data_IF_937077376904
#
_entry.id   IF_937077376904
#
_cell.length_a   1.000
_cell.length_b   1.000
_cell.length_c   1.000
_cell.angle_alpha   90.00
_cell.angle_beta   90.00
_cell.angle_gamma   90.00
#
_symmetry.space_group_name_H-M   'P 1'
#
loop_
_entity.id
_entity.type
_entity.pdbx_description
1 polymer ?
#
# COMPACT_ATOMS: atom_id res chain seq x y z
N UNK A 1 -26.87 -4.70 4.02
CA UNK A 1 -26.49 -3.68 2.95
C UNK A 1 -27.47 -4.33 1.54
N UNK A 2 -28.58 -3.53 1.14
CA UNK A 2 -29.53 -4.55 0.40
C UNK A 2 -30.73 -4.26 0.89
N UNK A 3 -30.58 -4.38 1.85
CA UNK A 3 -31.53 -5.27 2.45
C UNK A 3 -32.57 -4.18 3.24
N UNK A 4 -33.38 -3.63 2.93
CA UNK A 4 -33.94 -2.30 3.29
C UNK A 4 -35.38 -2.97 4.18
N UNK A 5 -36.44 -3.47 4.10
CA UNK A 5 -37.36 -4.55 4.68
C UNK A 5 -36.82 -5.28 6.26
N UNK A 6 -35.22 -5.07 6.31
CA UNK A 6 -35.04 -6.14 7.33
C UNK A 6 -35.89 -6.39 8.79
N UNK A 7 -36.20 -6.63 9.83
CA UNK A 7 -37.07 -6.57 10.97
C UNK A 7 -36.10 -7.29 12.00
N UNK A 8 -35.89 -6.90 12.94
CA UNK A 8 -34.99 -7.08 13.87
C UNK A 8 -36.23 -7.28 15.01
N UNK A 9 -36.50 -7.88 15.64
CA UNK A 9 -37.43 -8.73 16.56
C UNK A 9 -36.11 -9.16 18.19
N UNK A 10 -36.63 -7.86 19.14
CA UNK A 10 -35.60 -9.01 20.21
C UNK A 10 -36.41 -9.40 21.27
N UNK A 11 -36.24 -10.54 21.87
CA UNK A 11 -36.86 -11.26 22.46
C UNK A 11 -35.75 -11.14 24.14
N UNK A 12 -36.61 -11.34 25.56
CA UNK A 12 -36.06 -10.72 26.51
C UNK A 12 -36.47 -12.12 27.33
N UNK A 13 -35.53 -12.58 27.51
CA UNK A 13 -35.86 -13.90 29.15
C UNK A 13 -34.68 -13.45 30.24
N UNK A 14 -35.61 -13.18 31.69
CA UNK A 14 -35.12 -12.94 32.45
C UNK A 14 -34.27 -14.31 33.20
N UNK A 15 -32.74 -14.37 33.04
CA UNK A 15 -32.25 -15.67 33.58
C UNK A 15 -31.95 -15.77 35.65
N UNK A 16 -32.16 -14.41 35.91
CA UNK A 16 -31.77 -13.97 37.23
C UNK A 16 -32.18 -12.37 37.40
N UNK A 17 -31.56 -12.42 38.78
CA UNK A 17 -32.17 -10.70 39.35
C UNK A 17 -31.16 -10.09 38.47
N UNK A 18 -30.12 -10.23 37.72
CA UNK A 18 -28.65 -9.61 37.52
C UNK A 18 -28.14 -9.61 36.37
N UNK A 19 -28.97 -10.73 35.44
CA UNK A 19 -28.60 -11.43 33.83
C UNK A 19 -30.67 -11.58 33.44
N UNK A 20 -30.12 -11.02 32.05
CA UNK A 20 -30.91 -10.86 31.37
C UNK A 20 -30.46 -11.47 29.24
N UNK A 21 -31.15 -12.67 28.97
CA UNK A 21 -31.20 -12.97 27.61
C UNK A 21 -31.57 -11.92 26.84
N UNK A 22 -30.85 -11.31 26.28
CA UNK A 22 -31.13 -11.04 24.76
C UNK A 22 -31.14 -12.31 23.48
N UNK A 23 -31.91 -12.05 22.90
CA UNK A 23 -32.62 -13.13 21.56
C UNK A 23 -32.73 -12.01 20.47
N UNK A 24 -31.53 -11.66 19.21
CA UNK A 24 -32.46 -11.33 18.10
C UNK A 24 -32.14 -12.11 17.12
N UNK A 25 -34.12 -12.05 17.08
CA UNK A 25 -34.60 -12.77 15.79
C UNK A 25 -35.05 -11.86 14.31
N UNK A 26 -33.39 -12.08 13.75
CA UNK A 26 -33.55 -11.21 12.72
C UNK A 26 -34.32 -11.89 11.23
N UNK A 27 -34.93 -11.08 11.00
CA UNK A 27 -35.44 -11.58 9.41
C UNK A 27 -34.99 -10.32 8.55
N UNK A 28 -34.13 -11.15 7.51
CA UNK A 28 -33.27 -10.20 6.45
C UNK A 28 -34.18 -9.53 5.68
N UNK A 29 -35.10 -10.15 5.02
CA UNK A 29 -35.63 -9.43 3.69
C UNK A 29 -34.94 -10.04 2.97
N UNK A 30 -35.94 -9.23 1.92
CA UNK A 30 -35.39 -9.58 0.28
C UNK A 30 -34.39 -8.12 0.17
N UNK A 31 -33.10 -8.83 -0.81
CA UNK A 31 -32.29 -7.61 -1.77
C UNK A 31 -32.89 -6.69 -2.49
N UNK A 32 -32.59 -5.34 -2.16
CA UNK A 32 -33.05 -4.70 -3.50
C UNK A 32 -31.98 -4.22 -4.09
N UNK A 33 -32.37 -4.96 -5.71
CA UNK A 33 -31.21 -4.29 -6.96
C UNK A 33 -31.80 -3.28 -7.75
N UNK A 34 -30.57 -2.42 -7.50
CA UNK A 34 -30.57 -0.98 -8.84
C UNK A 34 -30.48 -1.42 -9.98
N UNK A 35 -31.97 -1.54 -10.76
CA UNK A 35 -31.75 -1.45 -12.19
C UNK A 35 -31.56 -0.72 -12.78
N UNK A 36 -31.99 0.39 -12.61
CA UNK A 36 -31.23 2.06 -13.46
C UNK A 36 -31.10 2.68 -12.76
N UNK A 37 -30.43 3.74 -13.07
CA UNK A 37 -29.70 5.11 -12.73
C UNK A 37 -29.41 5.89 -14.24
N UNK A 38 -30.58 7.07 -13.60
CA UNK A 38 -30.49 8.67 -14.40
C UNK A 38 -30.27 9.36 -13.93
N UNK A 39 -29.49 10.26 -14.71
CA UNK A 39 -28.91 11.36 -14.93
C UNK A 39 -29.18 12.03 -15.69
N UNK A 40 -30.94 13.14 -15.11
CA UNK A 40 -31.00 14.38 -15.94
C UNK A 40 -30.49 15.66 -16.01
N UNK A 41 -30.18 16.45 -16.69
CA UNK A 41 -29.76 17.38 -17.23
C UNK A 41 -28.37 17.57 -17.00
N UNK A 42 -27.93 16.00 -17.24
CA UNK A 42 -26.01 16.05 -17.49
C UNK A 42 -25.80 15.83 -18.94
N UNK A 43 -24.69 16.57 -19.43
CA UNK A 43 -25.01 16.59 -20.67
C UNK A 43 -23.49 16.23 -21.35
N UNK A 44 -22.39 16.85 -20.35
CA UNK A 44 -21.29 16.96 -20.27
C UNK A 44 -20.56 15.65 -20.11
N UNK A 45 -21.65 15.13 -18.81
CA UNK A 45 -20.39 14.22 -18.21
C UNK A 45 -21.36 12.91 -18.83
N UNK A 46 -21.00 11.68 -18.76
CA UNK A 46 -22.11 10.45 -18.97
C UNK A 46 -22.26 9.69 -17.44
N UNK A 47 -23.35 8.30 -17.50
CA UNK A 47 -23.51 7.66 -16.99
C UNK A 47 -22.45 6.87 -16.62
N UNK A 48 -21.28 6.65 -17.64
CA UNK A 48 -19.89 5.93 -17.60
C UNK A 48 -18.93 6.44 -16.64
N UNK A 49 -19.55 8.10 -16.33
CA UNK A 49 -18.32 8.30 -15.69
C UNK A 49 -18.54 8.23 -14.38
N UNK A 50 -20.32 9.27 -13.98
CA UNK A 50 -20.73 8.16 -12.74
C UNK A 50 -20.30 7.14 -12.13
N UNK A 51 -20.85 6.69 -12.78
CA UNK A 51 -20.02 4.63 -12.35
C UNK A 51 -18.90 4.62 -11.69
N UNK A 52 -17.98 5.53 -12.23
CA UNK A 52 -16.13 5.22 -11.60
C UNK A 52 -16.45 5.77 -9.67
N UNK A 53 -17.46 7.11 -9.53
CA UNK A 53 -17.44 7.55 -8.38
C UNK A 53 -18.45 7.09 -7.71
N UNK A 54 -19.71 6.76 -8.11
CA UNK A 54 -20.57 6.42 -7.16
C UNK A 54 -20.78 4.73 -6.60
N UNK A 55 -21.17 4.59 -5.47
CA UNK A 55 -21.17 3.44 -4.40
C UNK A 55 -22.33 2.60 -5.09
N UNK A 56 -23.40 3.34 -5.51
CA UNK A 56 -25.36 2.97 -6.13
C UNK A 56 -24.75 2.84 -7.59
N UNK A 57 -24.96 0.97 -8.35
CA UNK A 57 -24.81 0.98 -9.40
C UNK A 57 -25.51 0.15 -10.14
N UNK A 58 -25.92 0.39 -11.09
CA UNK A 58 -26.93 -0.86 -11.68
C UNK A 58 -26.26 -2.05 -11.76
N UNK A 59 -26.97 -3.24 -11.32
CA UNK A 59 -26.93 -4.78 -12.05
C UNK A 59 -26.26 -4.67 -13.44
N UNK A 60 -24.83 -5.21 -13.19
CA UNK A 60 -24.26 -5.44 -14.80
C UNK A 60 -24.47 -6.68 -15.44
N UNK A 61 -24.65 -6.95 -16.56
CA UNK A 61 -24.77 -8.14 -17.55
C UNK A 61 -23.46 -9.36 -16.49
N UNK A 62 -23.80 -10.66 -15.97
CA UNK A 62 -22.35 -11.09 -15.90
C UNK A 62 -21.78 -10.47 -14.82
N UNK A 63 -22.21 -10.14 -13.86
CA UNK A 63 -21.39 -9.26 -13.12
C UNK A 63 -20.60 -10.25 -11.81
N UNK A 64 -20.76 -11.69 -11.98
CA UNK A 64 -20.64 -13.00 -11.01
C UNK A 64 -19.50 -13.60 -11.73
N UNK A 65 -19.20 -13.33 -13.18
CA UNK A 65 -18.75 -13.81 -13.82
C UNK A 65 -17.12 -12.91 -13.63
N UNK A 66 -17.18 -11.37 -13.92
CA UNK A 66 -16.33 -10.20 -14.13
C UNK A 66 -16.13 -9.56 -13.06
N UNK A 67 -16.72 -9.71 -11.47
CA UNK A 67 -16.73 -8.98 -10.64
C UNK A 67 -17.11 -7.67 -11.17
N UNK A 68 -18.30 -7.44 -12.16
CA UNK A 68 -18.79 -6.36 -12.18
C UNK A 68 -19.77 -6.22 -10.98
N UNK A 69 -20.57 -4.56 -11.41
CA UNK A 69 -21.76 -4.06 -10.07
C UNK A 69 -22.60 -5.37 -10.07
N UNK A 70 -23.17 -6.41 -9.07
CA UNK A 70 -24.13 -6.81 -8.52
C UNK A 70 -25.17 -6.08 -8.53
N UNK A 71 -25.29 -4.65 -8.22
CA UNK A 71 -26.49 -3.60 -8.31
C UNK A 71 -26.91 -3.93 -6.61
N UNK A 72 -26.08 -3.67 -5.84
CA UNK A 72 -26.57 -4.27 -4.47
C UNK A 72 -26.89 -2.70 -4.03
N UNK A 73 -27.90 -2.11 -3.15
CA UNK A 73 -28.16 -1.28 -3.03
C UNK A 73 -28.02 -0.55 -1.26
N UNK A 74 -27.91 0.53 -1.53
CA UNK A 74 -26.69 1.39 -0.32
C UNK A 74 -27.36 2.49 -0.26
N UNK A 75 -28.60 2.44 0.54
CA UNK A 75 -29.50 3.64 1.24
C UNK A 75 -28.81 4.80 1.81
N UNK A 76 -27.36 4.37 2.72
CA UNK A 76 -26.56 4.70 3.47
C UNK A 76 -25.40 6.42 2.83
N UNK A 77 -25.39 5.29 1.21
CA UNK A 77 -24.08 6.03 0.41
C UNK A 77 -24.67 7.21 -0.36
N UNK A 78 -26.50 7.22 -0.77
CA UNK A 78 -27.01 7.71 -1.53
C UNK A 78 -26.83 9.33 -1.80
N UNK A 79 -26.42 9.84 -0.61
CA UNK A 79 -26.25 11.20 -0.19
C UNK A 79 -24.80 11.95 -0.40
N UNK A 80 -23.91 10.39 -0.43
CA UNK A 80 -22.32 10.82 -0.60
C UNK A 80 -22.25 10.72 -2.61
N UNK A 81 -23.17 9.51 -3.00
CA UNK A 81 -22.92 9.52 -4.12
C UNK A 81 -23.16 11.00 -4.99
N UNK A 82 -24.10 11.60 -4.81
CA UNK A 82 -24.49 12.79 -5.21
C UNK A 82 -23.36 13.81 -5.12
N UNK A 83 -22.86 13.37 -3.76
CA UNK A 83 -21.23 14.42 -3.53
C UNK A 83 -20.55 14.14 -4.50
N UNK A 84 -20.51 12.77 -4.59
CA UNK A 84 -19.00 12.32 -5.55
C UNK A 84 -19.15 12.66 -6.88
N UNK A 85 -20.51 12.87 -7.25
CA UNK A 85 -21.18 13.21 -8.69
C UNK A 85 -20.91 14.75 -8.92
N UNK A 86 -20.43 15.38 -7.95
CA UNK A 86 -20.69 17.02 -7.66
C UNK A 86 -19.00 16.84 -7.63
N UNK A 87 -18.02 16.46 -7.05
CA UNK A 87 -16.86 16.44 -6.81
C UNK A 87 -16.36 16.53 -8.36
N UNK A 88 -16.69 15.11 -8.96
CA UNK A 88 -16.43 14.89 -10.21
C UNK A 88 -16.37 15.94 -11.64
N UNK A 89 -17.42 16.46 -10.99
CA UNK A 89 -17.99 18.16 -11.68
C UNK A 89 -16.88 19.28 -11.58
N UNK A 90 -16.51 19.04 -10.21
CA UNK A 90 -15.49 20.76 -9.89
C UNK A 90 -13.95 20.01 -10.19
N UNK A 91 -13.82 18.50 -10.10
CA UNK A 91 -12.80 18.05 -10.94
C UNK A 91 -12.28 18.12 -12.35
N UNK A 92 -13.38 18.35 -13.26
CA UNK A 92 -13.48 18.72 -13.93
C UNK A 92 -14.11 20.25 -14.65
N UNK A 93 -13.90 21.33 -13.39
CA UNK A 93 -13.97 22.19 -13.79
C UNK A 93 -15.05 23.25 -14.02
N UNK A 94 -16.16 22.64 -13.51
CA UNK A 94 -17.80 22.68 -13.41
C UNK A 94 -18.22 23.55 -11.94
N UNK A 95 -17.60 24.36 -11.54
CA UNK A 95 -17.42 24.93 -10.17
C UNK A 95 -19.14 25.58 -10.04
N UNK A 96 -19.85 25.58 -10.41
CA UNK A 96 -21.30 25.99 -10.23
C UNK A 96 -22.11 24.60 -10.35
N UNK A 97 -21.86 23.45 -10.77
CA UNK A 97 -22.12 22.15 -10.49
C UNK A 97 -22.92 21.99 -9.24
N UNK A 98 -24.17 21.53 -9.47
CA UNK A 98 -25.11 21.38 -8.80
C UNK A 98 -25.87 19.93 -8.53
N UNK A 99 -25.74 18.52 -7.47
CA UNK A 99 -26.06 17.65 -7.85
C UNK A 99 -26.95 17.17 -6.28
N UNK A 100 -28.14 17.55 -6.83
CA UNK A 100 -29.30 16.84 -5.85
C UNK A 100 -29.20 15.32 -5.18
N UNK A 101 -29.62 14.94 -4.30
CA UNK A 101 -29.89 13.35 -3.46
C UNK A 101 -30.74 12.78 -4.64
N UNK A 102 -30.25 11.88 -4.94
CA UNK A 102 -31.46 10.99 -5.68
C UNK A 102 -32.67 10.87 -5.24
N UNK A 103 -33.32 10.77 -6.45
CA UNK A 103 -35.20 10.77 -5.89
C UNK A 103 -34.98 8.79 -6.34
N UNK A 104 -35.35 7.85 -4.87
CA UNK A 104 -35.29 6.89 -5.14
C UNK A 104 -37.02 6.13 -5.12
N UNK A 105 -36.91 5.28 -6.09
CA UNK A 105 -38.28 4.71 -6.32
C UNK A 105 -37.88 3.55 -6.47
N UNK A 106 -38.81 2.53 -5.18
CA UNK A 106 -38.58 1.25 -5.19
C UNK A 106 -40.01 -0.05 -5.52
N UNK A 107 -39.62 -0.69 -6.30
CA UNK A 107 -41.10 -1.74 -6.10
C UNK A 107 -40.46 -2.96 -5.86
N UNK A 108 -41.47 -3.01 -4.39
CA UNK A 108 -41.00 -3.94 -3.48
C UNK A 108 -41.78 -5.56 -4.12
N UNK A 109 -42.21 -5.32 -5.29
CA UNK A 109 -42.90 -6.65 -5.74
C UNK A 109 -42.22 -7.31 -6.50
N UNK A 110 -41.19 -6.76 -7.14
CA UNK A 110 -40.08 -7.19 -8.05
C UNK A 110 -38.71 -6.67 -7.64
N UNK A 111 -38.05 -6.48 -6.12
CA UNK A 111 -37.61 -6.02 -5.51
C UNK A 111 -36.35 -4.95 -5.96
N UNK A 112 -36.69 -4.25 -6.62
CA UNK A 112 -35.88 -3.32 -7.83
C UNK A 112 -35.90 -2.19 -7.46
N UNK A 113 -34.75 -0.96 -7.46
CA UNK A 113 -34.87 0.26 -7.60
C UNK A 113 -34.17 0.73 -8.80
N UNK A 114 -35.11 2.14 -8.97
CA UNK A 114 -34.37 3.52 -10.34
C UNK A 114 -33.83 4.04 -9.11
N UNK A 115 -32.98 4.94 -9.47
CA UNK A 115 -32.44 6.21 -8.72
C UNK A 115 -32.35 7.05 -10.01
N UNK A 116 -32.96 8.69 -9.34
CA UNK A 116 -33.03 9.42 -10.37
C UNK A 116 -32.28 10.66 -10.35
N UNK A 117 -31.47 10.90 -10.36
CA UNK A 117 -29.93 11.82 -10.59
C UNK A 117 -30.16 13.35 -10.94
N UNK A 118 -30.66 14.39 -10.28
CA UNK A 118 -30.68 15.84 -10.65
C UNK A 118 -29.69 16.81 -10.63
N UNK A 119 -29.15 17.17 -11.80
CA UNK A 119 -27.79 17.50 -11.81
C UNK A 119 -27.94 19.00 -12.63
N UNK A 120 -27.58 20.08 -12.24
CA UNK A 120 -27.03 21.25 -12.84
C UNK A 120 -25.63 21.51 -13.27
N UNK A 121 -25.11 21.31 -14.62
CA UNK A 121 -23.81 21.32 -14.71
C UNK A 121 -23.32 22.34 -14.56
N UNK A 122 -23.80 23.69 -14.78
CA UNK A 122 -23.09 25.32 -15.04
C UNK A 122 -21.76 25.16 -16.30
N UNK A 123 -21.28 26.00 -15.43
CA UNK A 123 -20.13 26.65 -16.97
C UNK A 123 -18.60 25.85 -16.22
N UNK A 124 -17.92 25.70 -17.54
CA UNK A 124 -16.60 25.26 -17.69
C UNK A 124 -15.46 26.17 -16.85
N UNK A 125 -14.77 26.31 -16.44
CA UNK A 125 -13.63 27.49 -15.42
C UNK A 125 -12.11 26.99 -15.83
N UNK A 126 -11.62 28.04 -16.21
CA UNK A 126 -10.31 28.35 -16.12
C UNK A 126 -9.11 28.76 -15.39
N UNK A 127 -8.30 28.08 -14.61
CA UNK A 127 -7.60 29.19 -13.64
C UNK A 127 -6.81 29.96 -13.99
N UNK A 128 -7.02 31.47 -13.58
CA UNK A 128 -6.67 32.68 -14.34
C UNK A 128 -5.65 32.98 -13.20
N UNK A 129 -4.83 32.85 -12.38
CA UNK A 129 -4.06 33.06 -11.85
C UNK A 129 -3.95 32.55 -10.34
N UNK A 130 -3.05 32.43 -9.84
CA UNK A 130 -2.51 31.67 -8.29
C UNK A 130 -1.55 32.67 -7.37
N UNK A 131 -2.00 33.31 -6.30
CA UNK A 131 -1.71 33.67 -5.72
C UNK A 131 -1.18 32.75 -4.36
N UNK A 132 0.30 33.00 -3.34
CA UNK A 132 0.34 32.17 -2.44
C UNK A 132 0.27 33.63 -1.30
N UNK A 133 0.07 33.65 -0.48
CA UNK A 133 0.34 34.65 1.18
C UNK A 133 1.27 33.68 1.87
N UNK A 134 2.60 33.42 2.39
CA UNK A 134 3.27 32.82 2.49
C UNK A 134 4.36 33.71 3.27
N UNK A 135 4.95 34.12 4.48
CA UNK A 135 6.33 34.63 4.88
C UNK A 135 7.49 34.06 4.21
N UNK A 136 7.49 34.72 3.23
CA UNK A 136 8.95 33.85 1.98
C UNK A 136 10.00 33.75 3.42
N UNK A 137 9.78 34.16 4.54
CA UNK A 137 11.35 33.19 5.23
C UNK A 137 11.34 32.29 5.62
N UNK A 138 10.25 31.32 5.65
CA UNK A 138 9.73 30.29 5.90
C UNK A 138 9.65 29.21 4.65
N UNK A 139 9.54 29.78 3.73
CA UNK A 139 9.20 29.05 2.23
C UNK A 139 9.27 30.01 1.31
N UNK A 140 10.51 29.99 0.16
CA UNK A 140 10.23 30.78 -0.95
C UNK A 140 8.77 30.62 -1.82
N UNK A 141 7.50 31.40 -2.14
CA UNK A 141 6.49 31.13 -2.58
C UNK A 141 6.95 30.97 -4.04
N UNK A 142 8.34 31.43 -4.84
CA UNK A 142 8.65 30.75 -6.19
C UNK A 142 8.93 29.78 -6.33
N UNK A 143 9.57 28.69 -5.15
CA UNK A 143 10.16 27.59 -5.03
C UNK A 143 8.68 26.15 -4.91
N UNK A 144 7.59 27.53 -4.43
CA UNK A 144 6.24 26.39 -4.61
C UNK A 144 5.64 26.42 -5.87
N UNK A 145 5.38 27.27 -6.44
CA UNK A 145 5.03 27.62 -7.75
C UNK A 145 5.08 26.71 -8.72
N UNK A 146 6.53 26.33 -9.07
CA UNK A 146 6.86 25.55 -9.80
C UNK A 146 5.88 23.97 -9.91
N UNK A 147 5.90 23.55 -8.15
CA UNK A 147 5.77 22.02 -8.33
C UNK A 147 3.82 21.78 -7.83
N UNK A 148 3.53 23.13 -7.86
CA UNK A 148 1.41 23.15 -7.94
C UNK A 148 1.13 22.31 -9.47
N UNK A 149 0.43 21.40 -8.94
CA UNK A 149 -0.39 20.50 -9.96
C UNK A 149 -1.05 21.54 -10.64
N UNK A 150 -2.05 22.59 -10.00
CA UNK A 150 -2.68 23.91 -11.03
C UNK A 150 -1.87 24.58 -11.63
N UNK A 151 -1.88 24.93 -12.95
CA UNK A 151 -1.67 25.92 -13.87
C UNK A 151 -2.30 26.67 -14.01
N UNK A 152 -2.33 28.12 -14.55
CA UNK A 152 -2.89 29.04 -15.11
C UNK A 152 -3.17 28.44 -16.29
N UNK A 153 -4.00 29.34 -17.12
CA UNK A 153 -4.94 29.34 -17.73
C UNK A 153 -5.07 27.55 -18.67
N UNK A 154 -5.36 26.68 -17.76
CA UNK A 154 -5.75 25.67 -17.82
C UNK A 154 -7.35 25.10 -16.91
N UNK A 155 -8.21 24.50 -17.33
CA UNK A 155 -8.92 24.03 -16.31
C UNK A 155 -9.12 23.86 -14.93
N UNK A 156 -9.94 24.24 -14.45
CA UNK A 156 -9.93 24.47 -12.90
C UNK A 156 -10.09 22.77 -12.76
N UNK A 157 -9.44 22.36 -11.51
CA UNK A 157 -9.55 21.07 -11.14
C UNK A 157 -9.51 21.15 -9.51
N UNK A 158 -10.30 20.94 -8.66
CA UNK A 158 -10.75 21.16 -7.20
C UNK A 158 -9.86 19.65 -6.69
N UNK A 159 -9.47 18.70 -6.75
CA UNK A 159 -8.59 17.68 -6.60
C UNK A 159 -7.05 18.39 -6.64
N UNK A 160 -6.76 18.79 -7.51
CA UNK A 160 -5.54 19.61 -7.62
C UNK A 160 -5.36 20.55 -6.59
N UNK A 161 -6.29 21.84 -6.51
CA UNK A 161 -6.50 22.45 -5.89
C UNK A 161 -6.16 21.56 -4.09
N UNK A 162 -7.01 20.83 -3.69
CA UNK A 162 -6.31 20.29 -2.94
C UNK A 162 -5.64 19.77 -1.96
N UNK A 163 -4.66 19.13 -3.44
CA UNK A 163 -3.45 18.15 -3.52
C UNK A 163 -2.48 19.41 -3.21
N UNK A 164 -2.69 20.36 -3.98
CA UNK A 164 -1.70 21.67 -3.62
C UNK A 164 -1.83 22.43 -2.04
N UNK A 165 -3.23 22.62 -2.12
CA UNK A 165 -3.35 23.27 -0.50
C UNK A 165 -2.67 22.13 0.64
N UNK A 166 -2.94 21.02 0.60
CA UNK A 166 -1.68 19.92 1.27
C UNK A 166 -0.36 19.86 0.75
N UNK A 167 0.18 20.19 -0.29
CA UNK A 167 1.76 20.55 -0.33
C UNK A 167 2.07 21.32 0.14
N UNK A 168 1.11 22.76 -0.09
CA UNK A 168 1.96 23.74 0.72
C UNK A 168 1.97 23.53 2.54
N UNK A 169 0.78 23.22 2.86
CA UNK A 169 0.70 22.67 3.77
C UNK A 169 2.51 21.24 4.53
N UNK A 170 2.26 20.98 3.63
CA UNK A 170 3.53 19.96 3.98
C UNK A 170 4.50 20.70 3.91
N UNK A 171 5.06 21.39 3.25
CA UNK A 171 6.69 22.14 3.17
C UNK A 171 6.54 23.26 4.20
N UNK A 172 5.29 23.78 4.97
CA UNK A 172 5.60 24.37 5.88
C UNK A 172 5.48 23.80 7.46
N UNK A 173 5.08 22.76 7.22
CA UNK A 173 5.42 21.67 8.20
C UNK A 173 6.25 20.97 8.22
N UNK A 174 7.16 20.84 7.77
CA UNK A 174 8.47 20.03 7.51
C UNK A 174 9.44 21.30 7.97
N UNK A 175 9.27 22.47 8.58
CA UNK A 175 9.80 23.96 8.80
C UNK A 175 9.30 23.89 9.98
N UNK A 176 8.74 22.77 10.50
CA UNK A 176 8.66 22.82 11.84
C UNK A 176 7.05 23.66 12.46
N UNK A 177 6.39 24.00 11.47
CA UNK A 177 5.38 24.54 11.53
C UNK A 177 3.91 23.72 11.57
N UNK A 178 4.19 22.96 12.95
CA UNK A 178 2.92 21.57 13.15
C UNK A 178 1.88 21.51 12.52
N UNK A 179 0.86 22.64 13.23
CA UNK A 179 0.11 24.12 13.69
C UNK A 179 -0.39 25.03 12.32
N UNK A 180 0.22 24.37 10.96
CA UNK A 180 0.23 25.65 9.91
C UNK A 180 -1.25 25.56 9.10
N UNK A 181 -2.03 26.31 9.35
CA UNK A 181 -3.65 26.64 8.85
C UNK A 181 -3.01 26.95 6.85
N UNK A 182 -3.52 26.55 6.11
CA UNK A 182 -3.58 26.63 4.85
C UNK A 182 -5.05 26.89 4.35
N UNK A 183 -5.37 28.20 3.87
CA UNK A 183 -6.69 28.03 3.83
C UNK A 183 -6.59 28.44 2.20
N UNK A 184 -8.59 28.17 1.56
CA UNK A 184 -7.72 28.50 0.12
C UNK A 184 -9.18 29.54 -0.47
N UNK A 185 -9.29 30.61 -1.05
CA UNK A 185 -10.39 31.30 -1.54
C UNK A 185 -10.37 31.20 -2.95
N UNK A 186 -11.60 31.55 -3.37
CA UNK A 186 -11.86 31.14 -5.20
C UNK A 186 -12.56 32.79 -5.49
N UNK A 187 -12.07 33.42 -6.36
CA UNK A 187 -12.48 34.45 -7.01
C UNK A 187 -13.25 34.13 -8.26
N UNK A 188 -14.09 33.54 -8.44
CA UNK A 188 -15.03 33.30 -10.05
C UNK A 188 -15.24 34.61 -10.89
N UNK A 189 -14.96 34.71 -11.93
CA UNK A 189 -15.40 35.58 -12.97
C UNK A 189 -15.76 34.98 -14.03
N UNK A 190 -17.70 35.06 -13.76
CA UNK A 190 -18.93 34.33 -14.31
C UNK A 190 -18.69 34.80 -15.86
N UNK A 191 -18.57 35.97 -16.01
CA UNK A 191 -18.20 36.37 -17.58
C UNK A 191 -17.29 36.00 -18.42
N UNK A 192 -15.78 35.78 -17.96
CA UNK A 192 -14.94 34.66 -18.61
C UNK A 192 -14.94 33.64 -18.25
N UNK A 193 -15.96 32.95 -17.52
CA UNK A 193 -15.32 31.54 -16.95
C UNK A 193 -13.87 30.98 -16.08
N UNK A 194 -13.59 32.36 -15.45
CA UNK A 194 -12.02 32.48 -15.21
C UNK A 194 -12.38 31.84 -13.35
N UNK A 195 -11.61 31.50 -12.84
CA UNK A 195 -11.51 31.62 -11.22
C UNK A 195 -9.31 31.76 -11.20
N UNK A 196 -9.53 33.30 -10.11
CA UNK A 196 -8.35 32.77 -9.36
C UNK A 196 -8.60 32.29 -8.11
N UNK A 197 -6.93 31.62 -7.82
CA UNK A 197 -7.24 31.18 -6.25
C UNK A 197 -6.10 31.94 -5.52
N UNK A 198 -6.13 32.05 -4.59
CA UNK A 198 -5.67 32.86 -3.47
C UNK A 198 -5.19 31.52 -2.40
N UNK A 199 -4.41 31.35 -1.95
CA UNK A 199 -4.03 30.69 -0.73
C UNK A 199 -3.61 31.50 0.28
N UNK A 200 -3.81 31.30 1.63
CA UNK A 200 -3.53 32.23 2.60
C UNK A 200 -2.84 31.21 3.89
N UNK A 201 -1.75 31.29 4.06
CA UNK A 201 -0.93 30.49 5.04
C UNK A 201 -0.63 30.96 6.76
N UNK A 202 -1.21 30.41 7.33
CA UNK A 202 -1.05 30.86 9.05
C UNK A 202 -0.26 29.65 9.78
N UNK A 203 1.37 30.10 9.85
CA UNK A 203 2.21 29.46 10.33
C UNK A 203 2.14 28.76 11.87
N UNK A 204 1.47 29.99 12.22
CA UNK A 204 1.60 29.42 13.72
C UNK A 204 3.17 29.19 14.34
N UNK A 205 3.37 28.31 15.27
CA UNK A 205 5.17 28.63 15.75
C UNK A 205 5.50 27.33 15.47
N UNK A 206 7.30 27.55 15.54
CA UNK A 206 7.87 26.27 15.17
C UNK A 206 7.72 25.16 16.61
N UNK A 207 7.33 24.24 16.21
CA UNK A 207 7.47 23.12 17.13
C UNK A 207 8.39 21.96 17.20
N UNK A 208 8.85 21.52 18.74
CA UNK A 208 9.85 20.33 18.84
C UNK A 208 9.06 19.45 19.32
N UNK A 209 10.02 18.36 19.22
CA UNK A 209 9.16 17.11 19.68
C UNK A 209 10.10 17.06 21.35
N UNK A 210 8.86 16.60 22.13
CA UNK A 210 9.26 16.70 23.74
C UNK A 210 9.55 15.36 23.77
N UNK A 211 8.78 14.18 23.34
CA UNK A 211 9.20 13.04 24.20
C UNK A 211 8.46 12.02 22.69
N UNK A 212 8.98 10.95 22.38
CA UNK A 212 8.76 9.94 21.42
C UNK A 212 8.13 8.45 22.39
N UNK A 213 6.90 8.24 22.83
CA UNK A 213 6.25 7.33 23.55
C UNK A 213 6.15 6.05 22.51
N UNK A 214 6.63 4.51 22.24
CA UNK A 214 6.26 3.75 21.83
C UNK A 214 5.48 2.63 22.48
N UNK A 215 4.02 1.72 22.40
CA UNK A 215 3.25 1.10 22.73
C UNK A 215 2.92 -0.17 21.62
N UNK A 216 2.71 -0.99 22.48
CA UNK A 216 1.99 -2.07 21.72
C UNK A 216 2.83 -3.14 21.37
N UNK A 217 4.13 -3.13 21.21
CA UNK A 217 5.14 -3.61 20.89
C UNK A 217 5.90 -4.66 21.93
N UNK A 218 5.02 -5.60 22.27
CA UNK A 218 5.00 -6.56 23.76
C UNK A 218 5.83 -7.78 23.18
N UNK A 219 6.40 -7.73 21.43
CA UNK A 219 7.66 -8.89 21.03
C UNK A 219 8.40 -8.35 20.37
N UNK A 220 8.29 -7.32 19.75
CA UNK A 220 9.53 -6.62 18.99
C UNK A 220 10.41 -5.35 20.33
N UNK A 221 11.51 -4.91 20.06
CA UNK A 221 12.36 -4.73 20.48
C UNK A 221 11.55 -3.30 20.55
N UNK A 222 11.96 -2.24 21.56
CA UNK A 222 11.83 -0.96 21.10
C UNK A 222 12.38 -0.43 20.42
N UNK A 223 14.29 -0.57 20.37
CA UNK A 223 14.89 0.07 19.32
C UNK A 223 14.70 -0.49 17.65
N UNK A 224 13.95 -1.55 17.78
CA UNK A 224 13.21 -1.87 15.72
C UNK A 224 11.95 -0.78 15.64
N UNK A 225 11.48 -0.47 16.24
CA UNK A 225 10.06 0.52 16.30
C UNK A 225 11.04 2.01 16.00
N UNK A 226 11.99 1.89 17.10
CA UNK A 226 12.27 3.35 17.40
C UNK A 226 13.25 4.21 16.04
N UNK A 227 14.00 2.99 15.54
CA UNK A 227 14.91 3.32 14.47
C UNK A 227 14.11 3.79 12.74
N UNK A 228 13.02 3.06 12.74
CA UNK A 228 12.26 3.70 11.63
C UNK A 228 11.09 4.63 12.17
N UNK A 229 11.53 5.22 13.20
CA UNK A 229 10.85 6.81 13.69
C UNK A 229 11.99 8.16 13.02
N UNK A 230 11.64 8.42 12.61
CA UNK A 230 12.71 10.03 11.92
C UNK A 230 12.62 10.62 12.87
N UNK A 231 11.81 11.01 13.61
CA UNK A 231 12.18 11.97 14.97
C UNK A 231 12.22 11.49 16.32
N UNK A 232 13.27 12.26 16.95
CA UNK A 232 13.43 11.84 18.20
C UNK A 232 12.74 13.17 19.27
N UNK A 233 13.30 12.88 20.57
CA UNK A 233 13.38 14.28 21.68
C UNK A 233 14.36 15.59 21.05
N UNK A 234 13.71 16.60 20.60
CA UNK A 234 14.99 17.96 20.64
C UNK A 234 14.85 17.93 19.33
N UNK A 235 14.45 17.21 18.49
CA UNK A 235 14.21 17.88 16.93
C UNK A 235 13.07 18.43 16.49
N UNK A 236 13.33 19.24 15.50
CA UNK A 236 12.01 19.95 15.00
C UNK A 236 11.10 19.60 14.04
N UNK A 237 9.62 19.54 14.49
CA UNK A 237 9.11 18.89 13.66
C UNK A 237 9.00 18.80 12.37
N UNK A 238 8.53 17.92 11.22
CA UNK A 238 8.71 17.19 10.61
C UNK A 238 7.77 16.49 9.85
N UNK A 239 6.78 16.54 8.97
CA UNK A 239 5.32 15.78 8.73
C UNK A 239 5.88 15.18 7.50
N UNK A 240 7.19 15.03 6.83
CA UNK A 240 7.37 14.51 5.68
C UNK A 240 7.94 13.10 6.80
N UNK A 241 8.74 13.31 7.52
CA UNK A 241 9.62 12.49 8.54
C UNK A 241 8.30 11.44 9.30
N UNK A 242 7.31 12.32 9.60
CA UNK A 242 6.25 11.52 10.56
C UNK A 242 5.29 10.84 9.37
N UNK A 243 5.24 10.82 8.40
CA UNK A 243 4.21 10.32 7.39
C UNK A 243 4.93 9.26 6.58
N UNK A 244 7.03 9.49 6.36
CA UNK A 244 7.75 8.18 6.46
C UNK A 244 7.77 7.18 6.71
N UNK A 245 8.23 7.98 8.72
CA UNK A 245 8.24 6.87 9.96
C UNK A 245 6.94 5.86 9.82
N UNK A 246 5.20 6.69 10.03
CA UNK A 246 4.77 5.85 9.24
C UNK A 246 4.69 4.53 8.36
N UNK A 247 4.67 4.75 7.01
CA UNK A 247 4.73 4.19 5.98
C UNK A 247 6.05 3.18 5.78
N UNK A 248 6.74 3.42 6.68
CA UNK A 248 8.39 2.26 6.86
C UNK A 248 8.13 1.58 7.72
N UNK A 249 7.18 1.87 9.05
CA UNK A 249 7.03 1.03 10.01
C UNK A 249 5.41 0.23 9.58
N UNK A 250 4.70 0.08 8.58
CA UNK A 250 3.85 -0.48 8.33
C UNK A 250 4.09 -1.75 7.25
N UNK A 251 5.63 -0.94 6.22
CA UNK A 251 5.95 -1.73 5.63
C UNK A 251 6.88 -3.01 5.86
N UNK A 252 7.10 -3.13 6.83
CA UNK A 252 7.91 -3.60 8.10
C UNK A 252 7.54 -5.13 7.97
N UNK A 253 6.41 -5.13 7.90
CA UNK A 253 5.19 -6.82 7.83
C UNK A 253 5.50 -7.06 9.17
N UNK A 254 5.45 -6.28 9.89
CA UNK A 254 5.87 -6.91 11.56
C UNK A 254 4.73 -6.65 12.74
N UNK A 255 4.17 -5.13 11.74
CA UNK A 255 2.65 -4.52 12.58
C UNK A 255 1.88 -4.85 11.66
N UNK A 256 0.33 -4.86 11.89
CA UNK A 256 -0.66 -5.43 11.04
C UNK A 256 -1.70 -3.81 11.18
N UNK A 257 -1.13 -3.07 12.42
CA UNK A 257 -1.55 -1.40 12.37
C UNK A 257 -0.56 -0.75 12.96
N UNK A 258 -0.44 0.52 12.59
CA UNK A 258 0.51 1.35 12.74
C UNK A 258 -0.41 2.82 13.17
N UNK A 259 -0.44 3.59 13.88
CA UNK A 259 -1.11 4.75 14.36
C UNK A 259 0.43 5.68 15.04
N UNK A 260 0.46 7.13 14.53
CA UNK A 260 0.98 7.96 15.30
C UNK A 260 0.22 8.92 15.87
N UNK A 261 -0.17 9.24 16.97
CA UNK A 261 -0.57 10.73 17.42
C UNK A 261 0.14 11.67 17.63
N UNK A 262 -0.18 12.40 17.32
CA UNK A 262 0.22 14.00 18.11
C UNK A 262 -0.07 14.24 18.82
N UNK A 263 0.12 14.78 20.39
CA UNK A 263 -0.16 15.41 21.44
C UNK A 263 0.59 16.39 21.43
N UNK A 264 -0.24 17.69 21.35
CA UNK A 264 0.49 19.19 21.85
C UNK A 264 0.45 19.46 23.69
N UNK A 265 1.73 19.29 23.69
CA UNK A 265 2.46 20.04 25.14
C UNK A 265 1.71 21.30 25.44
N UNK A 266 2.21 22.18 24.66
CA UNK A 266 3.07 23.53 25.14
C UNK A 266 2.87 24.22 23.52
N UNK A 267 2.75 25.32 23.06
CA UNK A 267 2.41 26.90 21.81
C UNK A 267 3.90 25.44 20.77
N UNK A 268 5.29 25.37 21.81
CA UNK A 268 6.22 24.93 20.95
C UNK A 268 6.66 23.52 21.14
N UNK A 269 6.00 22.47 22.00
CA UNK A 269 6.41 21.46 22.30
C UNK A 269 5.02 20.50 22.02
N UNK A 270 5.30 19.01 21.85
CA UNK A 270 4.53 17.86 20.97
C UNK A 270 5.49 16.46 21.35
N UNK A 271 4.23 15.93 21.85
CA UNK A 271 4.54 14.23 22.30
C UNK A 271 4.13 13.12 21.10
N UNK A 272 4.97 12.66 20.54
CA UNK A 272 4.60 11.24 19.33
C UNK A 272 4.29 10.25 20.27
N UNK A 273 2.91 10.18 19.89
CA UNK A 273 2.29 8.11 20.58
C UNK A 273 2.45 7.42 19.49
N UNK A 274 3.70 6.48 18.89
CA UNK A 274 3.98 5.24 18.48
C UNK A 274 2.94 4.24 19.08
N UNK A 275 1.40 3.83 18.33
CA UNK A 275 1.24 2.98 18.85
C UNK A 275 1.06 1.65 18.11
N UNK A 276 1.55 0.97 17.99
CA UNK A 276 1.68 -0.52 16.89
C UNK A 276 0.50 -1.83 17.49
N UNK A 277 0.29 -2.52 16.48
CA UNK A 277 -0.52 -4.13 16.79
C UNK A 277 0.40 -4.90 16.26
N UNK A 278 0.93 -5.90 16.53
CA UNK A 278 1.89 -6.80 15.98
C UNK A 278 1.42 -7.30 15.23
N UNK A 279 1.95 -8.01 14.43
CA UNK A 279 1.39 -8.94 13.27
C UNK A 279 2.01 -10.51 13.50
N UNK A 280 1.63 -11.33 12.82
CA UNK A 280 2.46 -12.71 13.01
C UNK A 280 3.55 -12.56 12.09
N UNK A 281 4.47 -12.73 12.51
CA UNK A 281 6.14 -12.52 11.94
C UNK A 281 6.62 -14.44 10.99
N UNK A 282 6.23 -15.14 11.30
CA UNK A 282 6.09 -16.46 11.09
C UNK A 282 5.40 -17.04 10.31
N UNK A 283 6.21 -17.68 9.25
CA UNK A 283 5.12 -18.34 7.98
C UNK A 283 6.11 -19.70 7.70
N UNK A 284 4.66 -20.52 7.86
CA UNK A 284 5.33 -22.07 6.92
C UNK A 284 4.64 -22.11 5.65
N UNK A 285 5.47 -22.66 4.68
CA UNK A 285 4.72 -22.86 3.69
C UNK A 285 5.28 -24.92 2.96
N UNK A 286 4.14 -25.18 2.66
CA UNK A 286 4.52 -26.28 1.99
C UNK A 286 3.46 -26.15 0.54
N UNK A 287 4.54 -26.99 -0.33
CA UNK A 287 3.59 -27.14 -1.88
C UNK A 287 3.84 -28.60 -2.13
N UNK A 288 3.12 -29.09 -3.40
CA UNK A 288 3.59 -30.39 -3.98
C UNK A 288 3.28 -29.96 -5.29
N UNK A 289 4.05 -30.93 -6.18
CA UNK A 289 3.63 -31.12 -7.52
C UNK A 289 4.44 -32.34 -7.99
N UNK A 290 3.47 -32.49 -9.48
CA UNK A 290 4.36 -33.75 -10.58
C UNK A 290 4.73 -32.86 -11.69
N UNK A 291 5.88 -32.92 -12.35
CA UNK A 291 6.34 -33.22 -13.58
C UNK A 291 6.86 -34.37 -14.78
N UNK A 292 6.67 -34.03 -15.59
CA UNK A 292 7.28 -35.65 -16.28
C UNK A 292 8.83 -35.90 -16.49
N UNK A 293 9.63 -34.80 -15.97
CA UNK A 293 10.95 -34.75 -15.68
C UNK A 293 11.16 -34.86 -14.47
N UNK A 294 10.97 -34.34 -13.37
CA UNK A 294 11.69 -34.13 -11.98
C UNK A 294 10.55 -35.25 -10.82
N UNK A 295 9.63 -35.59 -12.20
CA UNK A 295 8.36 -36.64 -11.17
C UNK A 295 7.69 -35.99 -10.09
N UNK A 296 8.09 -36.33 -8.76
CA UNK A 296 6.91 -36.25 -7.38
C UNK A 296 8.29 -34.57 -6.84
N UNK A 297 7.48 -33.35 -6.86
CA UNK A 297 8.66 -32.32 -6.73
C UNK A 297 7.49 -32.18 -5.10
N UNK A 298 8.53 -31.90 -4.00
CA UNK A 298 7.99 -31.38 -2.85
C UNK A 298 8.80 -29.74 -2.14
N UNK A 299 8.34 -28.85 -1.96
CA UNK A 299 8.99 -27.58 -1.63
C UNK A 299 8.21 -27.28 0.11
N UNK A 300 9.68 -27.08 0.58
CA UNK A 300 8.88 -26.17 2.13
C UNK A 300 9.85 -25.24 2.81
N UNK A 301 9.09 -24.29 3.35
CA UNK A 301 9.86 -23.13 3.88
C UNK A 301 9.42 -22.67 4.92
N UNK A 302 10.27 -22.30 5.92
CA UNK A 302 9.70 -21.66 7.31
C UNK A 302 10.63 -20.27 7.30
N UNK A 303 9.90 -19.30 7.90
CA UNK A 303 10.85 -18.02 7.89
C UNK A 303 10.00 -17.42 9.34
N UNK A 304 10.52 -16.78 9.71
CA UNK A 304 10.38 -15.29 10.19
C UNK A 304 11.08 -14.05 10.32
N UNK A 305 10.00 -12.94 9.91
CA UNK A 305 10.89 -11.83 9.32
C UNK A 305 11.39 -11.26 10.66
N UNK A 306 10.71 -11.18 12.07
CA UNK A 306 11.15 -10.58 13.19
C UNK A 306 11.34 -11.72 14.62
N UNK A 307 12.58 -12.27 13.89
CA UNK A 307 12.69 -13.62 14.71
C UNK A 307 13.36 -12.78 16.15
N UNK A 308 12.81 -13.71 17.32
CA UNK A 308 12.91 -13.17 18.83
C UNK A 308 12.74 -11.13 19.20
N UNK A 309 11.96 -10.63 17.63
CA UNK A 309 11.46 -9.28 17.89
C UNK A 309 12.40 -8.68 17.72
N UNK A 310 13.76 -9.02 17.10
CA UNK A 310 14.76 -8.26 16.93
C UNK A 310 15.17 -7.58 15.52
N UNK A 311 13.60 -7.85 14.39
CA UNK A 311 13.97 -7.44 13.22
C UNK A 311 14.96 -7.91 12.16
N UNK A 312 15.10 -9.48 12.96
CA UNK A 312 16.21 -10.21 11.91
C UNK A 312 15.31 -11.09 11.28
N UNK A 313 15.61 -11.16 10.11
CA UNK A 313 15.21 -12.30 9.60
C UNK A 313 15.61 -13.49 8.95
N UNK A 314 15.06 -14.36 9.78
CA UNK A 314 15.22 -15.88 9.40
C UNK A 314 14.88 -16.94 8.24
N UNK A 315 15.32 -17.28 7.40
CA UNK A 315 14.61 -18.51 6.19
C UNK A 315 15.19 -19.52 6.64
N UNK A 316 14.15 -20.36 6.21
CA UNK A 316 14.92 -22.28 5.67
C UNK A 316 13.95 -22.53 4.85
N UNK A 317 14.37 -23.27 3.77
CA UNK A 317 13.86 -23.53 2.85
C UNK A 317 14.29 -24.85 1.86
N UNK A 318 13.71 -25.87 1.40
CA UNK A 318 13.80 -26.64 0.50
C UNK A 318 13.12 -27.11 -0.63
N UNK A 319 13.86 -27.48 -1.36
CA UNK A 319 13.07 -28.17 -2.55
C UNK A 319 13.50 -29.51 -2.74
N UNK A 320 12.71 -30.86 -2.85
CA UNK A 320 12.90 -32.08 -2.95
C UNK A 320 12.24 -32.41 -4.37
N UNK A 321 13.43 -33.00 -4.99
CA UNK A 321 12.05 -33.65 -6.17
C UNK A 321 13.41 -35.13 -6.79
N UNK A 322 12.51 -36.25 -7.75
CA UNK A 322 13.71 -37.17 -8.12
C UNK A 322 15.28 -36.67 -8.30
N UNK A 323 15.22 -35.19 -9.62
CA UNK A 323 16.52 -34.84 -9.77
C UNK A 323 16.99 -33.93 -9.10
N UNK A 324 16.20 -33.06 -8.30
CA UNK A 324 16.85 -31.66 -7.45
C UNK A 324 16.13 -31.58 -6.25
N UNK A 325 17.53 -31.53 -5.61
CA UNK A 325 17.14 -30.95 -4.25
C UNK A 325 17.87 -29.85 -3.90
N UNK A 326 17.85 -29.16 -3.21
CA UNK A 326 17.94 -27.92 -2.77
C UNK A 326 17.70 -27.85 -1.43
N UNK A 327 18.64 -26.95 -0.59
CA UNK A 327 18.22 -26.67 0.57
C UNK A 327 18.94 -24.91 0.97
N UNK A 328 18.44 -24.08 2.11
CA UNK A 328 19.08 -22.96 1.66
C UNK A 328 18.46 -22.29 3.15
N UNK A 329 19.42 -21.90 4.11
CA UNK A 329 19.68 -20.91 5.35
C UNK A 329 20.07 -19.52 4.67
N UNK A 330 18.54 -18.57 5.19
CA UNK A 330 19.26 -17.29 5.32
C UNK A 330 19.20 -16.42 6.65
N UNK A 331 20.07 -15.53 6.83
CA UNK A 331 19.78 -14.69 7.99
C UNK A 331 19.91 -13.39 7.73
N UNK A 332 19.14 -12.42 7.30
CA UNK A 332 19.22 -11.36 7.03
C UNK A 332 18.82 -9.79 8.55
N UNK A 333 19.65 -8.67 7.84
CA UNK A 333 19.61 -7.98 9.35
C UNK A 333 19.52 -6.59 8.07
N UNK A 334 18.28 -5.88 8.57
CA UNK A 334 17.72 -4.64 7.72
C UNK A 334 18.46 -3.65 8.08
N UNK A 335 18.95 -3.79 9.10
CA UNK A 335 19.64 -2.19 9.76
C UNK A 335 20.99 -3.22 11.13
N UNK A 336 21.76 -3.21 10.59
CA UNK A 336 23.10 -3.39 11.46
C UNK A 336 23.48 -2.49 12.44
N UNK A 337 23.15 -2.69 14.22
CA UNK A 337 23.43 -2.28 14.79
C UNK A 337 22.58 -0.39 15.06
N UNK A 338 21.42 -1.05 14.22
CA UNK A 338 20.40 0.18 14.09
C UNK A 338 20.76 1.27 13.49
N UNK A 339 21.68 0.82 12.33
CA UNK A 339 22.17 1.60 11.66
C UNK A 339 21.77 1.96 10.30
N UNK A 340 21.95 2.41 8.63
CA UNK A 340 21.67 2.26 7.78
C UNK A 340 21.84 1.03 6.92
N UNK A 341 23.20 0.15 7.70
CA UNK A 341 23.69 -0.37 6.57
C UNK A 341 22.73 -1.55 7.43
N UNK A 342 22.74 -2.44 5.81
CA UNK A 342 22.14 -4.40 5.97
C UNK A 342 23.26 -5.16 5.67
N UNK A 343 22.92 -6.32 5.83
CA UNK A 343 23.57 -7.45 5.46
C UNK A 343 22.68 -9.01 5.38
N UNK A 344 23.40 -9.57 4.63
CA UNK A 344 22.87 -10.89 4.64
C UNK A 344 23.84 -12.17 4.69
N UNK A 345 23.44 -13.32 5.44
CA UNK A 345 24.18 -14.23 5.29
C UNK A 345 23.40 -15.40 4.64
N UNK A 346 24.14 -16.04 3.61
CA UNK A 346 23.17 -17.17 2.94
C UNK A 346 24.06 -18.25 3.15
N UNK A 347 23.77 -19.77 3.58
CA UNK A 347 24.36 -20.81 2.81
C UNK A 347 23.33 -21.54 2.17
N UNK A 348 24.08 -22.73 1.13
CA UNK A 348 22.90 -23.08 0.60
C UNK A 348 23.40 -24.57 0.09
N UNK A 349 22.68 -25.74 -0.25
CA UNK A 349 23.24 -27.13 -0.60
C UNK A 349 22.33 -27.34 -1.96
N UNK A 350 22.33 -27.50 -2.80
CA UNK A 350 22.12 -27.86 -4.41
C UNK A 350 22.37 -28.99 -4.84
N UNK A 351 22.10 -29.89 -5.29
CA UNK A 351 22.37 -31.46 -6.12
C UNK A 351 20.88 -31.65 -7.22
N UNK A 352 21.57 -31.74 -8.30
CA UNK A 352 20.75 -31.55 -9.71
C UNK A 352 21.54 -32.99 -10.44
N UNK A 353 20.31 -33.75 -10.98
CA UNK A 353 20.92 -34.72 -11.89
C UNK A 353 20.13 -34.30 -13.31
N UNK A 354 21.10 -34.21 -14.29
CA UNK A 354 20.70 -34.34 -15.51
C UNK A 354 20.90 -35.50 -16.43
N UNK A 355 19.76 -36.08 -17.32
CA UNK A 355 19.72 -36.89 -17.62
C UNK A 355 19.97 -37.45 -19.45
N UNK A 356 20.86 -37.51 -19.88
CA UNK A 356 21.23 -37.11 -20.99
C UNK A 356 20.90 -38.73 -21.97
N UNK A 357 21.27 -38.40 -23.52
CA UNK A 357 20.76 -39.59 -24.13
C UNK A 357 21.99 -40.68 -24.10
N UNK A 358 23.63 -40.07 -24.07
CA UNK A 358 24.78 -40.91 -23.96
C UNK A 358 25.55 -40.65 -22.63
N UNK A 359 24.99 -40.02 -21.53
CA UNK A 359 25.93 -40.13 -20.09
C UNK A 359 24.70 -39.64 -19.29
N UNK A 360 24.78 -39.12 -18.08
CA UNK A 360 24.14 -38.66 -16.88
C UNK A 360 25.26 -37.80 -16.20
N UNK A 361 24.79 -36.88 -15.67
CA UNK A 361 26.16 -36.03 -14.78
C UNK A 361 24.86 -35.13 -13.90
N UNK A 362 25.88 -35.12 -12.78
CA UNK A 362 25.35 -35.15 -11.22
C UNK A 362 26.22 -33.80 -11.29
N UNK A 363 25.12 -32.72 -10.73
CA UNK A 363 26.16 -31.82 -10.33
C UNK A 363 25.88 -31.50 -8.63
N UNK A 364 26.74 -31.10 -8.16
CA UNK A 364 26.45 -30.95 -6.60
C UNK A 364 27.00 -29.50 -6.25
N UNK A 365 26.31 -28.57 -5.86
CA UNK A 365 26.85 -27.54 -5.51
C UNK A 365 26.51 -27.00 -3.95
N UNK A 366 27.94 -26.48 -3.29
CA UNK A 366 27.79 -26.43 -1.66
C UNK A 366 28.41 -24.55 -1.70
N UNK A 367 27.51 -23.99 -1.13
CA UNK A 367 28.40 -22.64 -1.22
C UNK A 367 27.55 -21.86 -0.13
N UNK A 368 28.28 -20.30 -0.36
CA UNK A 368 27.99 -19.68 1.19
C UNK A 368 27.64 -18.24 0.13
N UNK A 369 27.00 -17.32 0.89
CA UNK A 369 27.10 -15.92 0.16
C UNK A 369 27.05 -14.87 1.27
N UNK A 370 27.44 -13.75 1.44
CA UNK A 370 27.55 -12.40 2.27
C UNK A 370 27.10 -10.95 1.51
N UNK A 371 25.72 -10.38 1.55
CA UNK A 371 25.79 -9.52 1.26
C UNK A 371 26.14 -8.45 2.56
N UNK A 372 26.52 -7.15 1.72
CA UNK A 372 26.30 -5.86 2.30
C UNK A 372 25.68 -5.00 2.16
N UNK A 373 25.29 -3.85 2.05
CA UNK A 373 24.79 -2.59 1.60
C UNK A 373 24.01 -1.45 2.61
N UNK A 374 24.26 -0.24 2.33
CA UNK A 374 23.60 0.69 2.63
C UNK A 374 22.43 1.80 1.79
N UNK A 375 21.78 2.28 2.96
CA UNK A 375 20.72 3.20 2.41
C UNK A 375 20.92 4.64 2.03
N UNK A 376 21.12 4.80 1.28
CA UNK A 376 21.66 5.90 0.72
C UNK A 376 20.74 7.27 0.14
N UNK A 377 20.22 7.36 -0.28
CA UNK A 377 18.51 8.25 -0.22
C UNK A 377 17.54 7.17 0.46
N UNK A 378 16.52 7.66 1.33
CA UNK A 378 14.88 6.91 1.82
C UNK A 378 14.75 6.03 1.19
N UNK A 379 14.67 4.80 1.08
CA UNK A 379 14.25 3.83 0.74
C UNK A 379 14.82 2.97 -0.53
N UNK A 380 16.43 3.44 -0.86
CA UNK A 380 17.24 3.54 -2.22
C UNK A 380 18.26 2.47 -1.03
N UNK A 381 18.74 1.31 -1.30
CA UNK A 381 20.45 0.30 -0.81
C UNK A 381 21.08 0.61 -2.08
N UNK A 382 22.17 0.47 -1.85
CA UNK A 382 22.84 0.20 -2.40
C UNK A 382 24.04 -0.58 -2.28
N UNK A 383 24.50 -2.03 -2.37
CA UNK A 383 25.30 -2.91 -1.90
C UNK A 383 25.61 -3.62 -2.58
N UNK A 384 26.89 -4.46 -2.16
CA UNK A 384 27.20 -6.13 -2.72
C UNK A 384 26.87 -7.31 -2.27
N UNK A 385 26.98 -8.58 -2.97
CA UNK A 385 26.66 -9.76 -2.92
C UNK A 385 28.10 -10.60 -3.20
N UNK A 386 28.77 -11.40 -2.67
CA UNK A 386 29.49 -11.96 -2.30
C UNK A 386 29.84 -13.32 -2.83
N UNK A 387 29.47 -14.38 -3.33
CA UNK A 387 29.27 -15.38 -3.47
C UNK A 387 30.36 -16.30 -3.50
N UNK A 388 30.30 -17.65 -2.62
CA UNK A 388 31.52 -18.56 -2.82
C UNK A 388 30.83 -20.20 -2.94
N UNK A 389 30.60 -20.82 -4.41
CA UNK A 389 30.55 -21.84 -4.91
C UNK A 389 31.55 -22.93 -4.95
N UNK A 390 31.26 -24.48 -4.13
CA UNK A 390 32.31 -25.95 -4.29
C UNK A 390 31.37 -25.99 -5.14
N UNK A 391 31.51 -26.88 -6.28
CA UNK A 391 30.93 -27.30 -7.74
C UNK A 391 31.58 -28.65 -7.40
N UNK A 392 30.81 -29.78 -7.79
CA UNK A 392 31.38 -31.09 -8.29
C UNK A 392 30.37 -31.94 -8.94
N UNK A 393 30.98 -31.71 -10.33
CA UNK A 393 30.20 -32.27 -11.55
C UNK A 393 31.03 -34.12 -12.14
N UNK A 394 30.00 -35.11 -11.69
CA UNK A 394 30.54 -35.88 -12.24
C UNK A 394 29.57 -36.29 -13.20
N UNK A 395 30.17 -37.44 -14.24
CA UNK A 395 29.69 -37.82 -15.69
C UNK A 395 30.09 -39.34 -15.59
N UNK A 396 28.47 -39.75 -15.65
CA UNK A 396 28.11 -41.29 -16.02
C UNK A 396 27.79 -41.32 -17.44
N UNK A 397 28.73 -42.12 -18.33
CA UNK A 397 28.58 -42.61 -19.11
C UNK A 397 28.07 -44.05 -19.63
N UNK A 398 27.17 -44.38 -20.59
CA UNK A 398 26.27 -45.68 -20.84
C UNK A 398 27.61 -46.43 -21.13
N UNK A 399 27.43 -47.81 -20.78
CA UNK A 399 28.39 -48.56 -21.19
C UNK A 399 28.43 -48.97 -22.84
N UNK A 400 29.96 -49.12 -23.29
CA UNK A 400 29.76 -48.98 -24.44
C UNK A 400 29.87 -47.77 -25.32
N UNK A 401 29.68 -46.48 -24.70
CA UNK A 401 29.41 -45.45 -25.60
C UNK A 401 31.17 -44.63 -25.63
N UNK A 402 31.43 -44.29 -27.02
CA UNK A 402 32.93 -43.65 -27.11
C UNK A 402 32.50 -42.37 -27.92
N UNK A 403 33.16 -41.26 -27.96
CA UNK A 403 32.99 -40.59 -28.08
C UNK A 403 33.07 -40.31 -29.58
N UNK A 404 32.32 -39.40 -30.10
CA UNK A 404 32.24 -38.88 -31.47
C UNK A 404 33.91 -38.56 -32.20
N UNK A 405 34.38 -38.91 -33.87
CA UNK A 405 35.63 -38.73 -34.05
C UNK A 405 35.97 -36.95 -33.60
N UNK A 406 36.60 -36.63 -32.80
CA UNK A 406 37.52 -35.54 -32.91
C UNK A 406 36.63 -34.30 -31.16
N UNK A 407 35.87 -34.91 -30.87
CA UNK A 407 35.34 -35.04 -29.50
C UNK A 407 36.09 -35.58 -28.23
N UNK A 408 36.31 -34.70 -27.39
CA UNK A 408 36.62 -35.52 -25.79
C UNK A 408 35.41 -36.20 -25.35
N UNK A 409 35.33 -37.35 -24.68
CA UNK A 409 34.34 -37.40 -23.37
C UNK A 409 34.14 -36.01 -22.28
N UNK A 410 33.50 -35.97 -21.17
CA UNK A 410 33.93 -35.05 -19.86
C UNK A 410 34.32 -35.71 -19.29
N UNK A 411 34.75 -35.59 -18.17
CA UNK A 411 35.58 -35.63 -17.31
C UNK A 411 35.09 -35.30 -15.74
N UNK A 412 34.63 -35.78 -14.88
CA UNK A 412 34.42 -35.64 -13.28
C UNK A 412 35.77 -34.58 -13.42
N UNK A 413 35.20 -33.21 -12.42
CA UNK A 413 35.58 -32.34 -12.24
C UNK A 413 34.91 -31.28 -10.98
N UNK A 414 36.12 -31.01 -10.08
CA UNK A 414 35.28 -29.83 -9.16
C UNK A 414 36.55 -28.69 -9.49
N UNK A 415 35.59 -28.03 -8.93
CA UNK A 415 36.00 -26.47 -9.34
C UNK A 415 35.00 -25.38 -8.44
N UNK A 416 35.92 -24.09 -8.22
CA UNK A 416 35.13 -22.96 -7.19
C UNK A 416 34.67 -21.71 -7.87
N UNK A 417 33.58 -21.25 -7.65
CA UNK A 417 32.97 -20.41 -8.44
C UNK A 417 33.38 -19.24 -7.45
N UNK A 418 33.97 -18.11 -7.79
CA UNK A 418 33.69 -16.81 -6.76
C UNK A 418 33.16 -15.64 -7.61
N UNK A 419 31.87 -15.32 -6.85
CA UNK A 419 31.72 -13.86 -7.48
C UNK A 419 31.35 -12.61 -6.52
N UNK A 420 30.92 -11.81 -7.56
CA UNK A 420 30.31 -9.94 -6.53
C UNK A 420 29.53 -10.01 -7.48
N UNK A 421 28.59 -9.44 -7.10
CA UNK A 421 27.27 -8.76 -7.45
C UNK A 421 26.90 -7.72 -6.81
N UNK A 422 27.34 -6.72 -7.63
CA UNK A 422 26.53 -5.33 -7.04
C UNK A 422 25.08 -5.02 -7.19
N UNK A 423 24.20 -4.76 -6.15
CA UNK A 423 22.80 -4.35 -6.54
C UNK A 423 22.96 -2.76 -5.99
N UNK A 424 21.59 -2.64 -6.39
CA UNK A 424 20.55 -1.41 -6.24
C UNK A 424 19.31 -1.73 -6.31
N UNK A 425 18.55 -1.54 -4.97
CA UNK A 425 17.15 -1.35 -4.35
C UNK A 425 16.65 -0.38 -4.08
N UNK A 426 14.98 -0.60 -4.49
CA UNK A 426 14.26 0.73 -4.30
C UNK A 426 13.30 -0.28 -3.85
N UNK A 427 12.62 0.38 -2.51
CA UNK A 427 11.28 -0.13 -2.05
C UNK A 427 11.06 1.00 -1.57
N UNK A 428 9.71 0.92 -2.26
CA UNK A 428 8.94 2.19 -2.44
C UNK A 428 7.13 1.71 -1.86
#
# INVERSE_FOLDING_TARGET
EGFINSVVEVETEKLSDSSIKLTFNVNKGDEIIIREAKYHGANELDGSDFKKVTANKEKEFASWWFGQSDGEMKIDQLKYDARRINDLYFEKGYLDADVKEPFLDIDFASNQAKLDFFVKEGEKYTTNDIKIFLDSSIVDPEEIYSDLKLKVDRTFNIKKLRDDQEYIRTLVADKGYAYAEVKFDLKKNEAEHRVDVVFSVVPGQQVYINDVKISGNARTLDRVVRRDVYLAPGDMYNLTDLKDAKSKLKRSSFFEDVQIEEKRISEDKMDLSVKVTEAPTGSIMLGGGYGSYDKLMINGSVSDTNIFGSGLTLSLSGDLSKRSNRYEIALKNPAINDSDYNGEVEAHSTKIEYRRSHYDSDVKTKGFSLAAGKEVVRNTYVGARYGLDFISEVYNYQSGFTAPAGKRLYTDQDYTNSSITPYINFDN
#
